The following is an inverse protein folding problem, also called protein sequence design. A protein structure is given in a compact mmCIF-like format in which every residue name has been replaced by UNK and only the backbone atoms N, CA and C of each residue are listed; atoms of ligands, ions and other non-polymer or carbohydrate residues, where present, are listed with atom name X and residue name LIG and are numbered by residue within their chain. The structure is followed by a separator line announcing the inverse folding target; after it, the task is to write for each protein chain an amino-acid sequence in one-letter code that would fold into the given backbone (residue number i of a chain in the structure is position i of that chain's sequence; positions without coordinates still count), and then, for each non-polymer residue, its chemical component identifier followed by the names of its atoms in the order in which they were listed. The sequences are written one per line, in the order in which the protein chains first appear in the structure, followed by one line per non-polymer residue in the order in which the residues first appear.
data_IF_038652875491
#
_entry.id   IF_038652875491
#
_cell.length_a   1.000
_cell.length_b   1.000
_cell.length_c   1.000
_cell.angle_alpha   90.00
_cell.angle_beta   90.00
_cell.angle_gamma   90.00
#
_symmetry.space_group_name_H-M   'P 1'
#
loop_
_entity.id
_entity.type
_entity.pdbx_description
1 polymer ?
#
# COMPACT_ATOMS: atom_id res chain seq x y z
N UNK A 1 -3.55 17.08 41.45
CA UNK A 1 -3.93 16.41 40.39
C UNK A 1 -3.12 16.50 39.04
N UNK A 2 -2.36 15.89 38.38
CA UNK A 2 -1.77 16.22 37.05
C UNK A 2 -2.86 16.04 36.08
N UNK A 3 -3.06 17.47 35.43
CA UNK A 3 -3.69 17.56 33.92
C UNK A 3 -3.51 16.32 33.31
N UNK A 4 -4.64 15.80 33.18
CA UNK A 4 -3.95 13.99 32.16
C UNK A 4 -3.84 15.03 30.38
N UNK A 5 -2.40 14.68 29.58
CA UNK A 5 -2.04 15.29 29.29
C UNK A 5 -2.51 14.62 27.82
N UNK A 6 -3.19 15.70 27.24
CA UNK A 6 -4.11 15.91 26.11
C UNK A 6 -3.76 15.09 24.88
N UNK A 7 -4.37 13.55 24.43
CA UNK A 7 -4.04 12.89 23.60
C UNK A 7 -4.92 13.35 22.46
N UNK A 8 -4.51 13.27 21.17
CA UNK A 8 -5.45 12.48 19.85
C UNK A 8 -6.09 12.23 19.89
N UNK A 9 -6.51 10.89 20.60
CA UNK A 9 -7.25 9.96 20.88
C UNK A 9 -8.50 10.49 21.68
N UNK A 10 -7.63 11.07 22.58
CA UNK A 10 -8.59 12.28 23.63
C UNK A 10 -9.49 12.90 23.34
N UNK A 11 -8.84 13.97 22.05
CA UNK A 11 -9.70 14.75 21.66
C UNK A 11 -10.86 14.16 20.57
N UNK A 12 -10.56 13.19 19.75
CA UNK A 12 -11.37 12.04 18.73
C UNK A 12 -12.33 11.98 19.62
N UNK A 13 -12.08 11.33 20.97
CA UNK A 13 -13.60 10.58 21.73
C UNK A 13 -14.08 11.27 22.37
N UNK A 14 -13.44 12.79 22.41
CA UNK A 14 -14.25 14.17 22.62
C UNK A 14 -15.38 14.05 22.04
N UNK A 15 -14.98 14.60 20.78
CA UNK A 15 -15.49 14.42 19.30
C UNK A 15 -17.02 13.78 19.07
N UNK A 16 -16.33 12.65 19.42
CA UNK A 16 -16.96 11.30 19.24
C UNK A 16 -18.57 11.21 20.21
N UNK A 17 -18.19 11.65 21.37
CA UNK A 17 -18.80 11.65 22.41
C UNK A 17 -20.53 12.86 21.96
N UNK A 18 -20.21 13.78 21.45
CA UNK A 18 -21.36 14.83 21.00
C UNK A 18 -21.60 13.92 19.39
N UNK A 19 -20.99 13.63 18.35
CA UNK A 19 -21.58 13.17 17.39
C UNK A 19 -22.67 11.98 17.65
N UNK A 20 -22.42 11.40 18.52
CA UNK A 20 -23.09 10.25 19.26
C UNK A 20 -25.15 10.40 19.83
N UNK A 21 -24.77 11.64 20.01
CA UNK A 21 -25.80 12.27 20.72
C UNK A 21 -26.68 12.86 19.95
N UNK A 22 -28.08 12.24 20.05
CA UNK A 22 -28.88 12.25 18.40
C UNK A 22 -29.42 13.79 18.95
N UNK A 23 -29.15 14.78 19.42
CA UNK A 23 -29.31 15.98 19.57
C UNK A 23 -28.39 16.92 19.12
N UNK A 24 -27.06 16.23 19.05
CA UNK A 24 -26.00 17.00 18.65
C UNK A 24 -25.46 16.07 17.09
N UNK A 25 -26.35 15.45 16.48
CA UNK A 25 -25.66 14.73 15.17
C UNK A 25 -24.93 15.81 14.41
N UNK A 26 -23.91 15.53 13.79
CA UNK A 26 -22.74 16.02 12.70
C UNK A 26 -23.42 17.04 12.18
N UNK A 27 -23.41 18.49 13.07
CA UNK A 27 -24.07 20.08 12.35
C UNK A 27 -22.94 21.03 13.16
N UNK A 28 -22.86 22.10 12.62
CA UNK A 28 -22.15 23.42 12.82
C UNK A 28 -21.74 23.99 14.14
N UNK A 29 -22.16 23.29 14.97
CA UNK A 29 -22.10 23.52 16.62
C UNK A 29 -21.14 22.33 17.01
N UNK A 30 -21.00 21.59 16.51
CA UNK A 30 -19.35 20.57 16.76
C UNK A 30 -18.17 21.84 16.65
N UNK A 31 -18.22 22.35 15.57
CA UNK A 31 -16.85 22.92 15.14
C UNK A 31 -16.77 24.48 15.99
N UNK A 32 -18.05 24.68 17.14
CA UNK A 32 -17.88 25.89 17.55
C UNK A 32 -17.60 25.28 19.36
N UNK A 33 -18.28 23.80 19.69
CA UNK A 33 -18.00 23.42 21.49
C UNK A 33 -16.66 22.36 21.18
N UNK A 34 -16.39 21.97 19.99
CA UNK A 34 -14.68 21.27 19.74
C UNK A 34 -13.78 22.15 19.57
N UNK A 35 -13.74 23.02 19.42
CA UNK A 35 -13.26 24.25 18.64
C UNK A 35 -11.59 23.54 19.35
N UNK A 36 -11.18 23.65 20.53
CA UNK A 36 -9.96 23.32 20.85
C UNK A 36 -9.55 21.72 20.26
N UNK A 37 -10.13 20.66 20.39
CA UNK A 37 -9.81 19.62 20.12
C UNK A 37 -9.56 19.44 18.54
N UNK A 38 -10.91 19.83 18.28
CA UNK A 38 -10.70 20.00 16.82
C UNK A 38 -9.04 20.90 16.24
N UNK A 39 -8.81 21.76 16.78
CA UNK A 39 -7.37 22.87 15.84
C UNK A 39 -5.80 21.57 16.87
N UNK A 40 -6.75 20.88 18.03
CA UNK A 40 -5.27 20.18 17.77
C UNK A 40 -4.80 19.51 17.39
N UNK A 41 -6.14 18.31 16.82
CA UNK A 41 -6.05 17.09 16.11
C UNK A 41 -5.44 17.65 14.57
N UNK A 42 -6.17 18.86 14.01
CA UNK A 42 -5.74 19.71 13.12
C UNK A 42 -3.93 19.75 12.85
N UNK A 43 -3.67 20.20 13.41
CA UNK A 43 -2.20 20.55 14.10
C UNK A 43 -1.65 19.44 14.11
N UNK A 44 -1.61 18.27 14.91
CA UNK A 44 -1.29 16.99 14.89
C UNK A 44 -1.05 16.56 13.57
N UNK A 45 -2.34 16.15 12.69
CA UNK A 45 -2.63 15.46 11.65
C UNK A 45 -2.12 16.06 10.35
N UNK A 46 -1.77 17.33 10.28
CA UNK A 46 -1.84 18.44 9.55
C UNK A 46 -3.07 18.58 8.69
N UNK A 47 -4.53 18.16 9.24
CA UNK A 47 -5.68 17.95 8.45
C UNK A 47 -6.22 19.54 8.86
N UNK A 48 -7.18 19.64 7.67
CA UNK A 48 -8.53 20.51 7.75
C UNK A 48 -9.66 20.10 9.37
N UNK A 49 -9.88 21.41 10.39
CA UNK A 49 -11.02 20.74 10.98
C UNK A 49 -11.89 19.92 10.45
N UNK A 50 -12.13 20.09 9.38
CA UNK A 50 -13.53 18.79 8.79
C UNK A 50 -12.63 17.74 7.75
N UNK A 51 -11.71 17.93 7.85
CA UNK A 51 -10.79 16.53 7.97
C UNK A 51 -10.41 15.63 9.28
N UNK A 52 -10.18 16.60 10.04
CA UNK A 52 -10.14 16.25 11.62
C UNK A 52 -11.41 15.26 12.27
N UNK A 53 -12.60 16.29 12.11
CA UNK A 53 -13.73 15.55 12.21
C UNK A 53 -13.93 13.84 11.34
N UNK A 54 -13.93 14.16 10.26
CA UNK A 54 -14.32 12.97 9.39
C UNK A 54 -13.16 11.98 9.82
N UNK A 55 -11.76 11.83 9.72
CA UNK A 55 -11.06 11.21 10.13
C UNK A 55 -11.43 10.41 11.58
N UNK A 56 -11.71 10.94 12.96
CA UNK A 56 -12.24 10.39 13.55
C UNK A 56 -13.38 9.69 13.68
N UNK A 57 -14.54 10.58 12.98
CA UNK A 57 -15.06 9.14 12.39
C UNK A 57 -15.03 7.82 11.79
N UNK A 58 -14.17 8.05 11.11
CA UNK A 58 -13.95 6.85 10.52
C UNK A 58 -13.01 6.00 11.25
N UNK A 59 -11.75 6.12 12.43
CA UNK A 59 -11.16 5.61 13.23
C UNK A 59 -12.58 5.17 14.19
N UNK A 60 -13.54 5.88 14.84
CA UNK A 60 -14.56 4.66 15.46
C UNK A 60 -15.13 3.64 14.68
N UNK A 61 -15.51 4.03 13.29
CA UNK A 61 -16.11 3.21 12.98
C UNK A 61 -15.51 2.23 12.09
N UNK A 62 -14.15 2.17 11.66
CA UNK A 62 -13.02 1.29 11.14
C UNK A 62 -12.76 -0.22 12.26
N UNK A 63 -13.27 -0.42 13.53
CA UNK A 63 -13.45 -1.21 14.13
C UNK A 63 -14.10 -2.07 13.45
N UNK A 64 -14.72 -2.03 12.13
CA UNK A 64 -15.71 -3.42 11.82
C UNK A 64 -14.70 -3.78 10.29
N UNK A 65 -14.37 -4.61 10.00
CA UNK A 65 -13.64 -4.69 8.69
C UNK A 65 -13.71 -4.30 7.33
N UNK A 66 -15.03 -3.85 7.44
CA UNK A 66 -15.14 -2.78 5.93
C UNK A 66 -15.97 -1.56 6.34
N UNK A 67 -15.92 -0.41 6.44
CA UNK A 67 -16.60 1.22 6.50
C UNK A 67 -17.10 1.32 4.93
N UNK A 68 -17.87 1.17 4.52
CA UNK A 68 -18.15 2.24 3.28
C UNK A 68 -18.84 2.88 3.75
N UNK A 69 -19.15 4.31 2.89
CA UNK A 69 -19.40 5.78 2.62
C UNK A 69 -20.93 5.86 3.57
N UNK A 70 -21.60 4.81 3.06
CA UNK A 70 -23.21 5.01 3.30
C UNK A 70 -23.27 4.65 5.02
N UNK A 71 -22.33 3.45 5.56
CA UNK A 71 -21.94 3.40 7.04
C UNK A 71 -21.79 4.56 7.78
N UNK A 72 -20.46 5.76 6.80
CA UNK A 72 -19.89 6.49 7.44
C UNK A 72 -21.45 7.71 7.50
N UNK A 73 -21.76 7.63 6.98
CA UNK A 73 -23.23 8.78 6.48
C UNK A 73 -23.92 8.85 7.68
N UNK A 74 -24.70 7.36 8.06
CA UNK A 74 -25.20 7.11 8.90
C UNK A 74 -24.66 7.28 10.14
N UNK A 75 -23.64 6.71 10.55
CA UNK A 75 -22.91 7.12 11.69
C UNK A 75 -22.97 9.12 12.24
N UNK A 76 -22.42 10.00 10.81
CA UNK A 76 -22.20 10.63 10.88
C UNK A 76 -23.73 11.83 11.04
N UNK A 77 -24.98 10.80 11.08
CA UNK A 77 -26.51 11.41 11.08
C UNK A 77 -26.73 12.42 10.07
N UNK A 78 -25.89 12.14 8.90
CA UNK A 78 -26.45 12.81 7.35
C UNK A 78 -26.82 11.79 6.57
N UNK A 79 -27.71 12.13 5.12
CA UNK A 79 -27.75 11.69 4.08
C UNK A 79 -26.53 11.15 3.68
N UNK A 80 -26.95 10.13 2.97
CA UNK A 80 -25.97 9.72 2.01
C UNK A 80 -25.13 11.00 0.66
N UNK A 81 -25.85 11.89 0.27
CA UNK A 81 -25.88 12.54 -0.45
C UNK A 81 -25.14 13.68 0.18
N UNK A 82 -25.39 13.90 1.21
CA UNK A 82 -24.57 15.29 1.76
C UNK A 82 -23.61 14.23 2.05
N UNK A 83 -22.64 13.30 2.10
CA UNK A 83 -21.40 12.77 2.75
C UNK A 83 -20.86 12.82 1.24
N UNK A 84 -21.12 12.89 0.18
CA UNK A 84 -20.60 13.10 -1.50
C UNK A 84 -20.01 14.29 -1.33
N UNK A 85 -20.21 15.59 -0.82
CA UNK A 85 -19.47 16.65 -0.67
C UNK A 85 -18.67 16.59 0.18
N UNK A 86 -17.99 15.25 0.79
CA UNK A 86 -16.85 15.23 1.58
C UNK A 86 -15.76 14.39 0.49
N UNK A 87 -15.55 14.51 -0.50
CA UNK A 87 -15.18 13.29 -1.37
C UNK A 87 -13.89 14.02 -1.50
N UNK A 88 -13.95 15.49 -1.49
CA UNK A 88 -12.57 16.06 -1.88
C UNK A 88 -11.70 15.73 -0.34
N UNK A 89 -12.59 15.98 0.39
CA UNK A 89 -11.92 15.59 1.83
C UNK A 89 -11.08 14.26 1.91
N UNK A 90 -12.13 13.06 1.88
CA UNK A 90 -12.24 11.71 1.89
C UNK A 90 -10.23 11.62 0.72
N UNK A 91 -10.71 11.90 -0.70
CA UNK A 91 -9.47 12.17 -1.15
C UNK A 91 -8.43 12.75 -0.46
N UNK A 92 -8.26 13.72 0.21
CA UNK A 92 -7.45 14.57 1.01
C UNK A 92 -6.53 13.32 2.05
N UNK A 93 -7.27 13.15 2.37
CA UNK A 93 -7.07 12.12 3.71
C UNK A 93 -6.37 11.08 3.20
N UNK A 94 -6.69 10.50 1.92
CA UNK A 94 -6.21 9.15 1.61
C UNK A 94 -4.73 9.98 0.88
N UNK A 95 -4.62 10.69 -0.09
CA UNK A 95 -3.67 11.62 -0.33
C UNK A 95 -2.39 11.33 1.12
N UNK A 96 -2.82 11.54 2.15
CA UNK A 96 -1.84 11.93 3.43
C UNK A 96 -1.84 11.02 3.74
N UNK A 97 -2.37 9.26 3.21
CA UNK A 97 -2.02 7.96 3.83
C UNK A 97 -2.33 7.42 4.97
N UNK A 98 -3.63 8.83 5.48
CA UNK A 98 -4.68 8.55 6.92
C UNK A 98 -5.19 7.50 6.62
N UNK A 99 -5.74 7.16 5.61
CA UNK A 99 -6.97 6.17 5.54
C UNK A 99 -6.99 5.72 3.89
N UNK A 100 -7.59 4.76 3.17
CA UNK A 100 -7.28 4.00 1.93
C UNK A 100 -8.77 4.24 1.23
N UNK A 101 -8.67 4.60 0.08
CA UNK A 101 -10.23 4.94 -0.50
C UNK A 101 -10.30 4.12 -1.66
N UNK A 102 -11.05 2.54 -1.55
CA UNK A 102 -10.87 1.31 -2.56
C UNK A 102 -12.15 2.36 -3.56
N UNK A 103 -11.61 1.64 -4.81
CA UNK A 103 -12.49 2.09 -6.14
C UNK A 103 -14.28 1.58 -5.76
N UNK A 104 -14.31 0.63 -4.63
CA UNK A 104 -15.36 0.03 -4.46
C UNK A 104 -16.43 1.52 -3.34
N UNK A 105 -15.52 2.17 -3.10
CA UNK A 105 -15.80 3.44 -2.16
C UNK A 105 -15.96 2.34 -0.63
N UNK A 106 -15.36 1.57 -0.31
CA UNK A 106 -14.78 1.01 0.84
C UNK A 106 -13.63 2.01 1.42
N UNK A 107 -13.60 2.88 3.00
CA UNK A 107 -12.90 3.06 3.85
C UNK A 107 -12.10 2.15 4.75
N UNK A 108 -10.61 2.10 4.35
CA UNK A 108 -9.60 1.84 5.08
C UNK A 108 -8.82 2.26 5.94
N UNK A 109 -8.54 1.80 7.47
CA UNK A 109 -7.87 2.86 8.12
C UNK A 109 -6.38 1.63 8.46
N UNK A 110 -5.53 2.26 7.68
CA UNK A 110 -4.13 1.71 7.89
C UNK A 110 -3.68 1.49 9.22
N UNK A 111 -3.25 0.33 9.40
CA UNK A 111 -3.05 -0.02 10.94
C UNK A 111 -1.26 0.15 11.63
N UNK A 112 -0.49 1.06 10.77
CA UNK A 112 0.66 2.22 11.10
C UNK A 112 0.27 3.50 11.04
N UNK A 113 -1.33 3.76 10.90
CA UNK A 113 -1.95 5.25 11.58
C UNK A 113 -2.31 4.88 12.77
N UNK A 114 -2.79 3.93 12.65
CA UNK A 114 -3.76 3.81 14.29
C UNK A 114 -2.46 3.61 15.45
N UNK A 115 -1.04 2.73 14.85
CA UNK A 115 0.17 2.44 15.79
C UNK A 115 0.58 3.95 16.04
N UNK A 116 0.53 4.70 15.26
CA UNK A 116 0.98 5.99 15.90
C UNK A 116 0.02 6.95 16.51
N UNK A 117 -1.16 6.87 16.07
CA UNK A 117 -2.35 7.86 16.83
C UNK A 117 -2.16 7.23 18.44
N UNK A 118 -1.93 5.88 18.59
CA UNK A 118 -2.15 5.46 19.71
C UNK A 118 -0.77 5.66 20.91
N UNK A 119 -0.15 5.87 20.44
CA UNK A 119 1.34 6.63 20.66
C UNK A 119 0.96 8.01 21.41
N UNK A 120 0.28 9.06 21.06
CA UNK A 120 -0.21 10.26 20.55
C UNK A 120 1.04 11.08 19.71
N UNK A 121 1.91 9.91 19.01
CA UNK A 121 2.27 10.53 17.87
C UNK A 121 1.53 11.15 16.62
N UNK A 122 1.79 11.87 15.54
CA UNK A 122 1.28 12.31 14.37
C UNK A 122 1.59 10.93 13.20
N UNK A 123 1.01 10.26 12.73
CA UNK A 123 1.59 10.01 11.20
C UNK A 123 2.36 10.62 9.91
N UNK A 124 3.37 10.46 9.71
CA UNK A 124 4.38 10.75 8.92
C UNK A 124 4.70 9.90 7.48
N UNK A 125 4.38 10.75 6.43
CA UNK A 125 4.81 9.86 5.31
C UNK A 125 6.39 9.36 5.58
N UNK A 126 6.76 7.72 5.13
CA UNK A 126 8.27 8.05 5.78
C UNK A 126 9.29 8.48 4.66
N UNK A 127 10.24 9.24 4.55
CA UNK A 127 11.14 9.95 4.01
C UNK A 127 11.73 8.41 2.59
N UNK A 128 11.35 9.06 1.38
CA UNK A 128 11.97 7.83 0.61
C UNK A 128 12.70 8.29 -0.45
N UNK A 129 13.49 9.98 -0.13
CA UNK A 129 15.24 9.89 -1.07
C UNK A 129 15.99 9.36 -0.50
N UNK A 130 16.98 9.08 -1.48
CA UNK A 130 18.39 8.82 -1.29
C UNK A 130 18.55 7.47 -0.79
N UNK A 131 17.92 6.45 -1.19
CA UNK A 131 18.13 5.18 -0.01
C UNK A 131 18.97 4.33 -0.81
N UNK A 132 19.60 3.45 0.07
CA UNK A 132 20.61 2.65 -0.70
C UNK A 132 19.93 1.22 -0.77
N UNK A 133 20.61 0.39 -1.43
CA UNK A 133 19.42 -0.63 -2.02
C UNK A 133 18.89 -1.60 -1.16
N UNK A 134 19.57 -1.91 0.48
CA UNK A 134 19.02 -2.19 1.84
C UNK A 134 17.73 -1.54 2.00
N UNK A 135 17.85 -0.08 2.25
CA UNK A 135 16.51 0.52 2.71
C UNK A 135 15.24 0.36 1.55
N UNK A 136 15.91 0.54 0.23
CA UNK A 136 14.91 0.33 -0.65
C UNK A 136 14.16 -0.61 -0.90
N UNK A 137 14.84 -1.73 -0.57
CA UNK A 137 14.27 -2.92 -0.48
C UNK A 137 13.74 -3.46 0.95
N UNK A 138 13.77 -2.81 1.80
CA UNK A 138 12.84 -2.89 3.13
C UNK A 138 11.47 -2.03 2.83
N UNK A 139 11.40 -0.83 1.99
CA UNK A 139 10.29 -0.06 1.25
C UNK A 139 9.55 -0.92 0.42
N UNK A 140 10.39 -1.32 -0.38
CA UNK A 140 9.17 -2.12 -1.61
C UNK A 140 8.62 -3.18 -0.74
N UNK A 141 9.32 -4.33 -0.05
CA UNK A 141 8.84 -5.32 1.39
C UNK A 141 7.45 -4.78 1.84
N UNK A 142 7.40 -3.84 2.88
CA UNK A 142 6.60 -3.17 3.29
C UNK A 142 5.26 -2.44 2.40
N UNK A 143 5.58 -2.37 1.40
CA UNK A 143 4.28 -1.80 0.51
C UNK A 143 4.08 -2.91 0.35
N UNK A 144 4.59 -4.12 -0.06
CA UNK A 144 4.12 -5.02 -0.89
C UNK A 144 3.25 -6.02 0.22
N UNK A 145 3.73 -5.98 1.43
CA UNK A 145 2.88 -6.83 2.51
C UNK A 145 2.19 -6.26 3.39
N UNK A 146 1.80 -4.47 3.17
CA UNK A 146 0.95 -3.80 3.13
C UNK A 146 -0.64 -4.05 2.23
N UNK A 147 -0.01 -4.46 0.56
CA UNK A 147 -1.03 -4.69 -0.17
C UNK A 147 -1.66 -6.57 0.36
N UNK A 148 -0.53 -7.48 0.64
CA UNK A 148 -1.36 -8.50 1.16
C UNK A 148 -2.04 -8.39 2.04
N UNK A 149 -1.77 -7.23 3.02
CA UNK A 149 -2.55 -7.29 3.91
C UNK A 149 -3.71 -6.53 4.25
N UNK A 150 -4.05 -6.49 3.16
CA UNK A 150 -5.34 -5.51 2.29
C UNK A 150 -5.66 -4.05 3.45
N UNK A 151 -4.13 -3.49 3.49
CA UNK A 151 -3.76 -2.15 3.80
C UNK A 151 -3.88 -0.97 2.83
N UNK A 152 -3.59 -1.68 1.89
CA UNK A 152 -2.87 -0.81 0.48
C UNK A 152 -3.76 -1.42 -0.87
N UNK A 153 -3.91 0.11 -2.02
CA UNK A 153 -4.60 -0.40 -3.21
C UNK A 153 -3.80 -1.46 -3.73
N UNK A 154 -4.01 -1.80 -5.15
CA UNK A 154 -2.49 -2.06 -5.55
C UNK A 154 -2.30 -1.23 -6.23
N UNK A 155 -3.18 -0.45 -7.23
CA UNK A 155 -3.18 1.15 -7.38
C UNK A 155 -2.25 1.71 -7.20
N UNK A 156 -2.48 2.16 -5.54
CA UNK A 156 -1.38 3.17 -5.10
C UNK A 156 -0.12 2.25 -4.48
N UNK A 157 -0.44 1.10 -4.78
CA UNK A 157 1.02 0.71 -4.27
C UNK A 157 1.56 0.52 -5.24
N UNK A 158 1.62 0.54 -6.78
CA UNK A 158 2.54 0.70 -7.72
C UNK A 158 3.00 2.18 -7.91
N UNK A 159 1.93 2.95 -7.82
CA UNK A 159 2.28 4.61 -7.68
C UNK A 159 3.64 4.46 -6.44
N UNK A 160 2.93 4.03 -5.29
CA UNK A 160 4.40 4.62 -4.36
C UNK A 160 5.34 3.35 -4.64
N UNK A 161 5.20 2.46 -5.30
CA UNK A 161 7.07 1.88 -5.61
C UNK A 161 7.23 2.99 -6.46
N UNK A 162 6.70 2.98 -8.04
CA UNK A 162 7.16 3.83 -8.80
C UNK A 162 7.53 5.50 -8.64
N UNK A 163 6.98 5.60 -7.67
CA UNK A 163 7.78 7.11 -6.88
C UNK A 163 9.17 6.83 -5.77
N UNK A 164 9.47 5.31 -5.32
CA UNK A 164 10.90 5.09 -4.54
C UNK A 164 11.55 4.81 -5.42
N UNK A 165 11.31 4.22 -6.92
CA UNK A 165 12.02 4.33 -8.05
C UNK A 165 12.83 5.22 -8.74
N UNK A 166 11.70 6.19 -8.93
CA UNK A 166 11.80 7.71 -9.70
C UNK A 166 12.50 8.67 -8.35
N UNK A 167 12.65 8.51 -7.05
CA UNK A 167 13.10 9.78 -5.93
C UNK A 167 14.54 8.56 -5.57
N UNK A 168 14.90 7.46 -6.48
CA UNK A 168 15.80 6.97 -5.66
C UNK A 168 16.85 6.14 -7.00
N UNK A 169 17.26 7.09 -7.88
CA UNK A 169 17.97 6.84 -9.65
C UNK A 169 18.86 6.56 -9.20
N UNK A 170 20.27 7.01 -8.31
CA UNK A 170 21.37 6.74 -7.87
C UNK A 170 21.67 5.45 -7.24
N UNK A 171 20.15 4.79 -6.77
CA UNK A 171 20.44 3.96 -6.03
C UNK A 171 20.85 2.24 -6.70
N UNK A 172 21.87 1.44 -6.74
CA UNK A 172 22.39 0.48 -7.28
C UNK A 172 21.19 -0.43 -8.35
N UNK A 173 20.30 -0.89 -7.25
CA UNK A 173 19.16 -1.16 -7.92
C UNK A 173 18.02 -1.00 -9.33
N UNK A 174 18.03 0.55 -9.02
CA UNK A 174 17.03 1.69 -9.89
C UNK A 174 18.16 1.42 -11.04
N UNK A 175 19.34 1.67 -10.80
CA UNK A 175 20.29 1.86 -11.86
C UNK A 175 20.28 0.53 -12.89
N UNK A 176 20.59 -0.84 -12.41
CA UNK A 176 20.47 -2.22 -12.65
C UNK A 176 19.43 -2.28 -13.03
N UNK A 177 18.14 -1.89 -12.61
CA UNK A 177 17.04 -2.03 -13.57
C UNK A 177 16.52 -1.06 -14.38
N UNK A 178 17.06 -0.12 -14.79
CA UNK A 178 17.18 0.96 -16.08
C UNK A 178 17.82 0.62 -17.24
N UNK A 179 18.97 -0.55 -16.89
CA UNK A 179 19.42 -1.16 -18.16
C UNK A 179 18.80 -2.22 -18.68
N UNK A 180 17.43 -2.85 -18.05
CA UNK A 180 16.86 -3.82 -18.83
C UNK A 180 15.43 -3.25 -19.41
N UNK A 181 15.20 -1.63 -19.11
CA UNK A 181 14.20 -1.07 -19.66
C UNK A 181 13.07 -1.30 -18.29
N UNK A 182 12.96 -2.04 -17.25
CA UNK A 182 12.11 -1.87 -16.06
C UNK A 182 11.90 -0.33 -15.67
N UNK A 183 12.58 0.30 -15.60
CA UNK A 183 12.50 2.15 -15.53
C UNK A 183 12.99 2.52 -16.22
N UNK A 184 12.39 3.67 -17.04
CA UNK A 184 12.84 4.50 -17.84
C UNK A 184 12.52 6.29 -17.55
N UNK A 185 13.97 6.32 -17.10
CA UNK A 185 13.27 7.65 -16.45
C UNK A 185 12.60 8.06 -14.86
N UNK A 186 13.33 6.82 -14.23
CA UNK A 186 12.76 6.37 -13.28
C UNK A 186 11.34 5.86 -13.17
N UNK A 187 10.58 6.15 -14.55
CA UNK A 187 8.94 5.31 -14.44
C UNK A 187 9.12 3.85 -15.08
N UNK A 188 8.41 3.09 -14.50
CA UNK A 188 8.28 1.47 -14.93
C UNK A 188 7.81 1.59 -16.55
N UNK A 189 8.38 1.51 -17.54
CA UNK A 189 7.77 1.06 -18.84
C UNK A 189 7.49 -0.40 -18.97
N UNK A 190 6.06 -0.82 -18.19
CA UNK A 190 5.25 -1.50 -17.90
C UNK A 190 4.05 -1.44 -17.49
N UNK A 191 3.08 -2.38 -17.87
CA UNK A 191 1.63 -1.95 -17.50
C UNK A 191 2.02 -2.69 -16.29
N UNK A 192 1.16 -1.99 -15.27
CA UNK A 192 0.67 -2.00 -13.87
C UNK A 192 0.62 -3.32 -13.45
N UNK A 193 -0.01 -4.00 -14.03
CA UNK A 193 -0.30 -5.77 -13.68
C UNK A 193 1.49 -5.78 -14.19
N UNK A 194 1.86 -5.49 -15.33
CA UNK A 194 3.08 -6.24 -14.96
C UNK A 194 4.66 -5.60 -13.98
N UNK A 195 4.32 -4.69 -13.78
CA UNK A 195 4.77 -3.78 -12.31
C UNK A 195 4.55 -4.96 -11.24
N UNK A 196 3.61 -5.30 -10.81
CA UNK A 196 3.05 -5.92 -9.84
C UNK A 196 3.89 -7.37 -10.18
N UNK A 197 3.78 -7.95 -11.28
CA UNK A 197 4.40 -8.95 -11.71
C UNK A 197 6.10 -8.83 -11.20
N UNK A 198 6.90 -8.23 -11.59
CA UNK A 198 8.48 -8.22 -11.69
C UNK A 198 8.45 -7.92 -9.92
N UNK A 199 7.75 -7.01 -9.16
CA UNK A 199 7.83 -6.29 -7.62
C UNK A 199 7.51 -7.58 -6.97
N UNK A 200 6.82 -8.46 -7.44
CA UNK A 200 6.30 -9.60 -6.56
C UNK A 200 7.68 -10.94 -6.66
N UNK A 201 8.08 -11.02 -7.58
CA UNK A 201 9.24 -11.81 -8.38
C UNK A 201 10.56 -11.81 -7.28
N UNK A 202 10.98 -10.25 -7.11
CA UNK A 202 11.94 -9.09 -6.57
C UNK A 202 11.88 -9.83 -4.60
N UNK A 203 10.42 -9.42 -4.31
CA UNK A 203 9.83 -10.01 -2.94
C UNK A 203 10.10 -11.32 -2.70
N UNK A 204 9.93 -11.88 -3.96
CA UNK A 204 9.74 -13.86 -3.30
C UNK A 204 11.53 -14.20 -3.15
N UNK A 205 11.83 -13.80 -4.24
CA UNK A 205 13.53 -13.72 -3.99
C UNK A 205 14.19 -13.39 -2.78
N UNK A 206 14.18 -12.09 -2.55
CA UNK A 206 14.90 -11.98 -1.48
C UNK A 206 14.55 -12.00 -0.07
N UNK A 207 12.79 -12.61 -0.06
CA UNK A 207 12.52 -11.98 1.33
C UNK A 207 11.93 -13.69 1.92
N UNK A 208 11.24 -14.68 0.51
CA UNK A 208 10.87 -15.87 0.57
C UNK A 208 11.65 -17.24 0.14
N UNK A 209 12.81 -16.79 0.10
CA UNK A 209 14.08 -17.24 -0.79
C UNK A 209 13.36 -18.44 -1.68
N UNK A 210 12.40 -18.07 -2.54
CA UNK A 210 11.21 -18.51 -3.80
C UNK A 210 11.94 -17.82 -4.86
N UNK A 211 12.84 -19.07 -5.96
CA UNK A 211 12.83 -18.46 -7.23
C UNK A 211 12.55 -19.66 -8.19
N UNK A 212 11.36 -20.09 -7.66
CA UNK A 212 10.70 -20.90 -8.46
C UNK A 212 8.79 -20.69 -8.15
N UNK A 213 8.83 -19.57 -9.00
CA UNK A 213 6.83 -18.51 -8.52
C UNK A 213 5.99 -18.87 -9.51
N UNK A 214 4.89 -19.07 -9.17
CA UNK A 214 3.91 -19.74 -10.57
C UNK A 214 2.96 -18.63 -9.99
N UNK A 215 1.84 -18.82 -10.56
CA UNK A 215 0.53 -17.71 -10.65
C UNK A 215 -0.12 -17.38 -9.30
N UNK A 216 -0.27 -18.85 -8.73
CA UNK A 216 -1.12 -18.66 -7.05
C UNK A 216 0.05 -18.17 -6.55
N UNK A 217 1.39 -17.58 -6.66
CA UNK A 217 2.01 -17.03 -5.71
C UNK A 217 1.63 -15.44 -5.83
N UNK A 218 0.53 -15.02 -6.77
CA UNK A 218 -0.04 -13.77 -6.55
C UNK A 218 -1.05 -13.19 -5.81
N UNK A 219 -2.09 -14.46 -5.60
CA UNK A 219 -2.92 -14.40 -5.46
C UNK A 219 -3.14 -13.43 -4.20
N UNK A 220 -2.32 -12.92 -2.85
CA UNK A 220 -2.40 -11.99 -2.04
C UNK A 220 -1.86 -10.22 -2.62
N UNK A 221 -1.17 -10.46 -3.92
CA UNK A 221 -0.86 -9.34 -4.58
C UNK A 221 -1.73 -8.43 -5.13
N UNK A 222 -2.69 -9.30 -6.62
CA UNK A 222 -3.30 -9.28 -7.53
C UNK A 222 -4.88 -8.24 -6.31
N UNK A 223 -5.39 -7.21 -6.59
CA UNK A 223 -6.82 -6.93 -6.12
C UNK A 223 -7.67 -7.42 -7.07
N UNK A 224 -7.80 -7.98 -8.32
CA UNK A 224 -8.50 -8.98 -8.60
C UNK A 224 -8.09 -9.90 -9.63
N UNK A 225 -8.06 -11.12 -8.60
CA UNK A 225 -7.94 -12.58 -9.37
C UNK A 225 -8.17 -12.90 -10.65
N UNK A 226 -8.95 -12.09 -11.36
CA UNK A 226 -9.08 -11.97 -13.10
C UNK A 226 -7.68 -11.45 -13.49
N UNK A 227 -7.58 -10.49 -12.94
CA UNK A 227 -5.50 -10.28 -13.62
C UNK A 227 -4.52 -11.25 -13.14
N UNK A 228 -4.97 -12.25 -12.37
CA UNK A 228 -3.92 -13.69 -12.47
C UNK A 228 -3.96 -13.97 -14.14
N UNK A 229 -5.27 -14.55 -14.09
CA UNK A 229 -5.47 -15.02 -15.80
C UNK A 229 -5.03 -14.10 -17.09
N UNK A 230 -5.48 -13.31 -16.69
CA UNK A 230 -5.31 -12.25 -17.93
C UNK A 230 -3.71 -12.51 -18.30
N UNK A 231 -2.45 -12.36 -17.06
CA UNK A 231 -1.31 -12.03 -16.67
C UNK A 231 -0.71 -13.45 -17.23
N UNK A 232 -1.35 -14.80 -16.51
CA UNK A 232 -1.35 -16.25 -17.37
C UNK A 232 -1.04 -16.47 -18.65
N UNK A 233 -2.42 -15.85 -19.29
CA UNK A 233 -2.61 -15.82 -20.40
C UNK A 233 -1.77 -15.15 -21.41
N UNK A 234 -1.51 -14.00 -20.99
CA UNK A 234 -0.14 -13.52 -21.76
C UNK A 234 1.29 -13.84 -21.58
N UNK A 235 1.83 -14.79 -20.45
CA UNK A 235 2.53 -15.06 -20.22
C UNK A 235 2.68 -16.86 -21.50
N UNK A 236 2.04 -16.97 -21.29
CA UNK A 236 1.93 -18.75 -21.91
C UNK A 236 2.18 -18.23 -23.55
N UNK A 237 1.72 -17.01 -23.96
CA UNK A 237 1.78 -16.67 -25.49
C UNK A 237 3.21 -15.73 -25.47
N UNK A 238 4.15 -16.09 -24.41
CA UNK A 238 5.43 -14.83 -24.77
C UNK A 238 5.26 -13.48 -24.81
N UNK A 239 3.59 -13.31 -24.45
CA UNK A 239 3.40 -12.06 -24.73
C UNK A 239 3.58 -10.76 -23.49
N UNK A 240 4.50 -10.95 -22.33
CA UNK A 240 4.94 -9.79 -21.13
C UNK A 240 6.15 -9.24 -21.85
N UNK A 241 6.51 -7.85 -21.75
CA UNK A 241 7.30 -7.37 -21.64
C UNK A 241 8.62 -7.63 -21.22
N UNK A 242 8.08 -8.49 -20.18
CA UNK A 242 9.03 -8.69 -18.77
C UNK A 242 9.85 -10.16 -19.63
N UNK A 243 8.83 -10.91 -20.74
CA UNK A 243 9.66 -11.71 -21.20
C UNK A 243 10.37 -11.35 -22.97
N UNK A 244 9.71 -10.44 -23.68
CA UNK A 244 10.22 -10.15 -24.30
C UNK A 244 11.75 -9.41 -24.01
N UNK A 245 11.48 -8.75 -23.20
CA UNK A 245 12.96 -7.96 -22.82
C UNK A 245 14.07 -9.09 -22.69
N UNK A 246 13.90 -10.47 -21.87
CA UNK A 246 14.27 -11.48 -21.55
C UNK A 246 15.11 -11.07 -20.13
N UNK A 247 13.78 -10.27 -19.11
CA UNK A 247 13.85 -9.91 -17.77
C UNK A 247 13.38 -11.67 -16.98
N UNK A 248 12.84 -11.86 -17.44
CA UNK A 248 12.04 -13.28 -17.05
C UNK A 248 12.45 -14.71 -17.70
N UNK A 249 12.17 -15.86 -17.41
CA UNK A 249 12.17 -17.01 -17.81
C UNK A 249 11.66 -18.32 -17.04
N UNK A 250 11.46 -19.40 -17.77
CA UNK A 250 10.30 -20.56 -17.44
C UNK A 250 11.47 -21.12 -16.62
N UNK A 251 11.12 -21.28 -15.62
CA UNK A 251 12.06 -22.83 -14.40
C UNK A 251 12.25 -23.96 -15.08
N UNK A 252 13.27 -24.43 -15.85
CA UNK A 252 13.60 -26.11 -15.95
C UNK A 252 14.05 -26.61 -15.26
N UNK A 253 13.52 -27.70 -15.11
CA UNK A 253 14.96 -28.84 -14.57
C UNK A 253 15.41 -30.16 -15.31
N UNK A 254 16.54 -30.39 -15.86
CA UNK A 254 16.36 -31.92 -16.58
C UNK A 254 16.19 -31.69 -18.02
N UNK A 255 16.30 -30.45 -18.62
CA UNK A 255 15.89 -30.01 -20.30
C UNK A 255 13.82 -30.12 -20.00
N UNK A 256 13.26 -30.26 -18.89
CA UNK A 256 11.78 -30.06 -18.92
C UNK A 256 11.69 -28.67 -18.31
N UNK A 257 10.46 -27.68 -19.47
CA UNK A 257 10.46 -26.47 -18.83
C UNK A 257 9.00 -26.39 -18.37
N UNK A 258 9.00 -26.09 -16.91
CA UNK A 258 7.47 -25.81 -16.21
C UNK A 258 7.23 -24.34 -16.80
N UNK A 259 6.32 -24.54 -17.86
CA UNK A 259 5.64 -22.86 -18.38
C UNK A 259 4.52 -22.47 -17.41
N UNK A 260 4.24 -23.18 -15.88
CA UNK A 260 3.37 -22.51 -14.66
C UNK A 260 4.84 -21.91 -14.07
N UNK A 261 5.89 -22.01 -13.89
CA UNK A 261 6.85 -21.65 -12.81
C UNK A 261 8.01 -20.82 -13.83
N UNK A 262 8.08 -19.60 -13.20
CA UNK A 262 9.53 -18.45 -13.80
C UNK A 262 10.06 -17.67 -12.39
N UNK A 263 10.86 -17.42 -12.74
CA UNK A 263 11.77 -16.36 -12.16
C UNK A 263 12.57 -15.07 -12.88
N UNK A 264 13.05 -14.41 -12.24
CA UNK A 264 13.69 -13.52 -12.60
C UNK A 264 15.20 -14.43 -13.18
N UNK A 265 16.08 -14.03 -14.19
CA UNK A 265 17.18 -14.82 -15.06
C UNK A 265 18.03 -14.44 -13.92
N UNK A 266 19.08 -15.38 -13.93
CA UNK A 266 20.56 -15.09 -12.51
C UNK A 266 21.32 -13.92 -13.20
N UNK A 267 21.53 -13.77 -14.19
CA UNK A 267 22.04 -12.73 -15.00
C UNK A 267 22.14 -11.26 -14.34
N UNK A 268 20.27 -11.63 -14.78
CA UNK A 268 19.96 -9.67 -14.35
C UNK A 268 19.78 -10.31 -12.38
N UNK A 269 19.61 -10.93 -11.83
CA UNK A 269 19.62 -10.80 -10.53
C UNK A 269 20.41 -10.95 -9.69
N UNK A 270 22.07 -10.93 -10.51
CA UNK A 270 23.64 -11.01 -9.76
C UNK A 270 23.39 -9.61 -10.07
N UNK A 271 23.36 -8.77 -11.06
CA UNK A 271 23.12 -7.22 -11.23
C UNK A 271 22.01 -6.97 -10.37
N UNK A 272 20.75 -6.97 -10.51
CA UNK A 272 20.03 -6.20 -9.53
C UNK A 272 19.78 -6.18 -7.75
N UNK A 273 20.68 -7.62 -7.60
CA UNK A 273 20.61 -7.92 -6.14
C UNK A 273 22.03 -7.97 -5.34
N UNK A 274 23.25 -6.82 -6.27
CA UNK A 274 24.92 -7.01 -6.09
C UNK A 274 24.87 -6.52 -4.73
N UNK A 275 23.91 -5.21 -3.95
CA UNK A 275 24.05 -4.65 -2.48
C UNK A 275 23.87 -6.09 -1.72
N UNK A 276 22.78 -6.57 -1.93
CA UNK A 276 21.97 -7.50 -1.17
C UNK A 276 22.48 -8.93 -1.27
N UNK A 277 23.53 -9.52 -1.55
CA UNK A 277 23.87 -10.92 -1.70
C UNK A 277 24.16 -11.85 -2.81
N UNK A 278 23.23 -10.99 -3.99
CA UNK A 278 23.09 -11.34 -5.48
C UNK A 278 22.97 -12.48 -5.85
N UNK A 279 23.42 -13.11 -6.94
CA UNK A 279 22.24 -14.93 -6.99
C UNK A 279 23.23 -15.48 -5.90
N UNK A 280 21.65 -16.09 -5.12
CA UNK A 280 21.64 -17.30 -4.36
C UNK A 280 21.54 -18.95 -4.18
N UNK A 281 22.17 -19.62 -3.85
CA UNK A 281 21.89 -21.21 -4.26
C UNK A 281 20.59 -21.49 -4.47
N UNK A 282 19.78 -21.74 -5.67
CA UNK A 282 18.76 -22.60 -5.88
C UNK A 282 18.61 -23.55 -4.57
N UNK A 283 17.54 -23.38 -3.90
CA UNK A 283 16.96 -24.25 -2.81
C UNK A 283 15.91 -25.03 -3.18
N UNK A 284 15.76 -26.29 -3.52
CA UNK A 284 14.31 -26.95 -4.08
C UNK A 284 12.94 -26.60 -3.41
N UNK A 285 11.84 -25.94 -3.75
CA UNK A 285 10.82 -25.50 -3.28
C UNK A 285 10.47 -26.80 -2.20
N UNK A 286 10.03 -26.64 -0.69
CA UNK A 286 9.77 -27.23 -0.05
C UNK A 286 8.04 -27.00 -0.37
N UNK A 287 7.47 -28.19 -0.66
CA UNK A 287 6.26 -28.16 -0.95
C UNK A 287 5.74 -27.77 0.11
N UNK A 288 4.62 -26.62 0.38
CA UNK A 288 3.62 -26.80 1.27
C UNK A 288 2.53 -27.66 1.36
N UNK A 289 2.67 -28.78 1.55
CA UNK A 289 1.52 -29.72 2.00
C UNK A 289 0.46 -28.65 2.41
N UNK A 290 -1.04 -28.52 1.65
CA UNK A 290 -1.99 -27.68 2.18
C UNK A 290 -2.32 -29.03 3.84
#
# INVERSE_FOLDING_TARGET
MKEKEKTILGCMSGIIEDIRDTEKKFNEKIFEEKAEEIEYISTMCGTTPWQSVLLSCIIERSNRNRLDKSDLARFMGMSYIKLLAFDTDLASLHKMRLIVVYSDSYIHLPSHVLSSLSKNQPYSIPDNYNLDTPELMKRLRDLLKQRMEDELDEWDMVERLDELMANNQECSFVKAAAKYRIFIDGNPDLCQQEKVVFYNLVYRYLYEDDDQVGWHDFIDVFQDNSDINVMRSRYRREGLLLQIRGIIEPVGEDGFFNVDLFHIKDEIKEELFEDVGGLRKRTTRKTRMK
#
